data_IF_971475457539
#
_entry.id   IF_971475457539
#
_cell.length_a   1.000
_cell.length_b   1.000
_cell.length_c   1.000
_cell.angle_alpha   90.00
_cell.angle_beta   90.00
_cell.angle_gamma   90.00
#
_symmetry.space_group_name_H-M   'P 1'
#
loop_
_entity.id
_entity.type
_entity.pdbx_description
1 polymer ?
#
# COMPACT_ATOMS: atom_id res chain seq x y z
N UNK A 1 7.16 2.44 -8.92
CA UNK A 1 5.74 2.32 -8.22
C UNK A 1 5.11 1.16 -8.45
N UNK A 2 4.66 0.54 -9.78
CA UNK A 2 3.68 -0.36 -10.53
C UNK A 2 3.22 -1.35 -9.15
N UNK A 3 4.33 -1.94 -8.22
CA UNK A 3 4.50 -2.87 -7.61
C UNK A 3 4.01 -2.97 -6.24
N UNK A 4 3.70 -1.77 -5.47
CA UNK A 4 3.26 -0.95 -4.80
C UNK A 4 1.86 -1.48 -4.16
N UNK A 5 0.72 -1.26 -4.86
CA UNK A 5 -0.36 -1.62 -4.92
C UNK A 5 -0.21 -3.62 -5.15
N UNK A 6 0.04 -4.06 -5.35
CA UNK A 6 0.04 -5.22 -5.60
C UNK A 6 0.92 -5.90 -4.44
N UNK A 7 2.11 -5.54 -3.73
CA UNK A 7 2.42 -5.80 -2.81
C UNK A 7 1.42 -5.94 -1.09
N UNK A 8 1.15 -4.46 -0.91
CA UNK A 8 -0.18 -3.86 -0.70
C UNK A 8 -1.42 -5.50 -0.78
N UNK A 9 -1.45 -5.81 -1.84
CA UNK A 9 -2.98 -6.52 -1.75
C UNK A 9 -2.41 -7.92 -1.44
N UNK A 10 -1.86 -8.32 -2.05
CA UNK A 10 -0.91 -9.55 -1.00
C UNK A 10 -1.01 -9.38 0.14
N UNK A 11 -0.11 -8.95 0.93
CA UNK A 11 -0.17 -8.57 2.52
C UNK A 11 -1.27 -8.81 3.43
N UNK A 12 -2.29 -8.22 2.37
CA UNK A 12 -3.64 -8.04 3.12
C UNK A 12 -4.63 -9.82 2.56
N UNK A 13 -4.18 -10.06 1.75
CA UNK A 13 -5.18 -11.37 0.91
C UNK A 13 -5.15 -12.55 2.16
N UNK A 14 -4.27 -12.55 2.99
CA UNK A 14 -4.74 -13.87 3.98
C UNK A 14 -5.50 -12.97 5.22
N UNK A 15 -5.85 -11.53 5.40
CA UNK A 15 -5.95 -10.83 6.34
C UNK A 15 -7.63 -11.15 6.28
N UNK A 16 -8.34 -10.76 7.64
CA UNK A 16 -9.66 -11.12 7.49
C UNK A 16 -9.85 -9.33 7.45
N UNK A 17 -9.18 -8.26 6.85
CA UNK A 17 -9.57 -7.04 6.45
C UNK A 17 -10.06 -6.53 5.12
N UNK A 18 -9.49 -7.37 4.35
CA UNK A 18 -9.34 -7.14 3.10
C UNK A 18 -10.81 -7.87 2.36
N UNK A 19 -11.05 -8.97 3.12
CA UNK A 19 -13.01 -9.38 3.02
C UNK A 19 -13.50 -8.41 3.41
N UNK A 20 -13.80 -7.96 4.35
CA UNK A 20 -14.52 -7.18 4.96
C UNK A 20 -14.70 -5.72 4.49
N UNK A 21 -13.22 -4.83 3.78
CA UNK A 21 -13.13 -3.44 3.72
C UNK A 21 -13.63 -3.64 1.83
N UNK A 22 -12.72 -4.37 1.05
CA UNK A 22 -13.12 -4.94 -0.45
C UNK A 22 -14.00 -6.14 -0.14
N UNK A 23 -14.73 -6.29 -0.43
CA UNK A 23 -15.65 -7.72 -0.31
C UNK A 23 -15.98 -8.04 -1.67
N UNK A 24 -15.75 -7.26 -2.42
CA UNK A 24 -15.60 -7.18 -4.26
C UNK A 24 -14.67 -7.30 -5.15
N UNK A 25 -13.05 -7.48 -3.86
CA UNK A 25 -11.48 -7.74 -4.27
C UNK A 25 -11.75 -8.64 -5.10
N UNK A 26 -12.11 -9.78 -5.23
CA UNK A 26 -12.06 -10.79 -6.32
C UNK A 26 -12.82 -10.52 -7.60
N UNK A 27 -13.59 -10.00 -7.84
CA UNK A 27 -13.94 -9.30 -8.99
C UNK A 27 -13.73 -8.36 -9.41
N UNK A 28 -13.13 -7.04 -8.68
CA UNK A 28 -12.63 -6.23 -9.18
C UNK A 28 -10.87 -6.28 -8.59
N UNK A 29 -10.03 -7.00 -9.23
CA UNK A 29 -8.80 -6.65 -7.92
C UNK A 29 -8.01 -6.21 -8.97
N UNK A 30 -8.00 -5.51 -9.99
CA UNK A 30 -7.26 -4.05 -10.18
C UNK A 30 -8.02 -2.45 -9.91
N UNK A 31 -9.06 -2.62 -9.15
CA UNK A 31 -9.89 -1.64 -8.54
C UNK A 31 -8.50 -1.36 -7.12
N UNK A 32 -8.92 -2.90 -6.49
CA UNK A 32 -7.78 -3.12 -5.24
C UNK A 32 -6.44 -2.71 -5.52
N UNK A 33 -5.59 -3.30 -6.45
CA UNK A 33 -4.40 -3.03 -6.68
C UNK A 33 -4.21 -1.25 -6.90
N UNK A 34 -5.31 -0.54 -7.75
CA UNK A 34 -4.97 1.01 -7.94
C UNK A 34 -5.16 1.40 -6.57
N UNK A 35 -6.14 1.28 -5.89
CA UNK A 35 -6.30 2.12 -4.67
C UNK A 35 -5.25 2.07 -4.10
N UNK A 36 -5.02 0.93 -3.68
CA UNK A 36 -3.53 0.67 -2.55
C UNK A 36 -2.15 1.43 -3.57
N UNK A 37 -2.18 2.18 -4.49
CA UNK A 37 -1.23 2.41 -5.51
C UNK A 37 -1.82 3.74 -4.78
N UNK A 38 -2.58 4.44 -5.56
CA UNK A 38 -3.37 6.01 -4.50
C UNK A 38 -2.94 6.42 -3.70
N UNK A 39 -3.78 5.16 -2.79
CA UNK A 39 -3.45 5.10 -0.96
C UNK A 39 -1.46 5.60 -0.41
N UNK A 40 -0.67 4.74 -1.12
CA UNK A 40 0.98 4.84 -0.81
C UNK A 40 1.07 6.15 -1.67
N UNK A 41 1.03 6.93 -2.67
CA UNK A 41 1.37 7.74 -3.44
C UNK A 41 0.98 8.82 -2.75
N UNK A 42 -0.58 9.22 -1.93
CA UNK A 42 -0.58 10.16 -1.83
C UNK A 42 -0.32 10.14 -0.19
N UNK A 43 0.27 9.25 0.35
CA UNK A 43 1.03 9.25 1.76
C UNK A 43 2.48 9.22 1.16
N UNK A 44 3.15 9.18 0.33
CA UNK A 44 4.28 9.66 -0.29
C UNK A 44 4.49 11.56 -0.46
N UNK A 45 3.38 11.36 -0.81
CA UNK A 45 3.75 13.11 -1.20
C UNK A 45 2.73 13.68 -0.27
N UNK A 46 2.52 12.71 0.82
CA UNK A 46 1.71 14.04 2.67
C UNK A 46 3.48 13.96 3.51
N UNK A 47 3.53 14.85 3.76
CA UNK A 47 4.49 15.58 4.30
C UNK A 47 4.38 15.39 5.76
N UNK A 48 3.23 14.72 6.23
CA UNK A 48 2.84 14.85 7.62
C UNK A 48 3.20 12.70 7.60
N UNK A 49 3.18 12.16 6.48
CA UNK A 49 3.99 10.76 6.61
C UNK A 49 4.78 10.36 6.43
N UNK A 50 5.00 8.81 6.71
CA UNK A 50 6.79 8.29 5.90
C UNK A 50 5.94 6.40 5.04
N UNK A 51 6.80 6.50 4.09
CA UNK A 51 6.55 5.63 3.41
C UNK A 51 7.61 4.73 3.30
N UNK A 52 8.44 3.47 3.94
CA UNK A 52 9.17 2.60 3.88
C UNK A 52 8.58 1.63 3.14
N UNK A 53 9.15 1.57 2.03
CA UNK A 53 9.61 0.07 0.99
C UNK A 53 10.82 -0.84 1.25
N UNK A 54 10.61 -1.83 1.81
CA UNK A 54 11.29 -2.98 1.71
C UNK A 54 11.97 -3.37 0.39
N UNK A 55 13.28 -3.05 -0.03
CA UNK A 55 13.82 -3.93 -1.82
C UNK A 55 14.68 -4.74 -1.37
N UNK A 56 14.33 -5.80 -2.68
CA UNK A 56 15.12 -7.23 -2.23
C UNK A 56 15.38 -7.66 -3.82
N UNK A 57 16.33 -8.55 -4.16
CA UNK A 57 16.82 -9.51 -5.33
C UNK A 57 15.77 -10.16 -5.49
N UNK A 58 15.23 -10.46 -6.86
CA UNK A 58 13.92 -11.28 -7.59
C UNK A 58 14.68 -12.80 -7.60
N UNK A 59 16.28 -12.42 -7.72
CA UNK A 59 17.00 -13.89 -8.09
C UNK A 59 16.89 -15.06 -7.01
N UNK A 60 16.81 -14.82 -5.81
CA UNK A 60 17.10 -15.79 -4.44
C UNK A 60 15.86 -16.20 -3.61
N UNK A 61 14.88 -15.28 -4.00
CA UNK A 61 13.38 -16.01 -3.32
C UNK A 61 12.87 -16.27 -4.67
N UNK A 62 12.17 -17.88 -4.13
CA UNK A 62 11.25 -18.66 -4.76
C UNK A 62 9.61 -17.78 -4.82
N UNK A 63 9.43 -16.88 -6.23
CA UNK A 63 8.07 -16.21 -5.97
C UNK A 63 7.11 -17.03 -6.16
N UNK A 64 7.39 -18.35 -6.71
CA UNK A 64 5.90 -18.92 -7.37
C UNK A 64 4.77 -19.32 -6.46
N UNK A 65 5.18 -19.71 -4.65
CA UNK A 65 4.03 -20.17 -3.69
C UNK A 65 3.31 -18.66 -3.68
N UNK A 66 3.92 -17.68 -3.36
CA UNK A 66 3.21 -16.96 -2.98
C UNK A 66 2.32 -16.02 -4.43
N UNK A 67 3.04 -16.09 -5.47
CA UNK A 67 2.14 -15.62 -7.09
C UNK A 67 1.32 -16.46 -7.36
N UNK A 68 1.32 -17.73 -7.30
CA UNK A 68 0.15 -18.88 -7.22
C UNK A 68 -0.89 -18.93 -6.87
N UNK A 69 -0.95 -18.50 -5.13
CA UNK A 69 -2.40 -17.91 -4.31
C UNK A 69 -3.25 -16.92 -5.05
N UNK A 70 -2.29 -15.51 -5.32
CA UNK A 70 -2.40 -14.49 -6.23
C UNK A 70 -3.18 -14.80 -7.08
N UNK A 71 -2.35 -15.42 -8.08
CA UNK A 71 -2.57 -15.13 -9.81
C UNK A 71 -4.04 -15.76 -9.96
N UNK A 72 -4.93 -16.24 -9.35
CA UNK A 72 -6.20 -16.49 -9.47
C UNK A 72 -6.78 -15.67 -9.64
N UNK A 73 -6.71 -14.21 -8.72
CA UNK A 73 -7.16 -12.90 -8.56
C UNK A 73 -6.71 -11.42 -8.89
N UNK A 74 -5.03 -11.65 -9.42
CA UNK A 74 -4.15 -10.63 -10.00
C UNK A 74 -3.53 -11.62 -11.29
N UNK A 75 -4.23 -11.91 -12.07
CA UNK A 75 -3.62 -12.72 -12.94
C UNK A 75 -2.20 -11.84 -13.81
N UNK A 76 -2.06 -10.63 -13.51
CA UNK A 76 -1.25 -10.06 -14.10
C UNK A 76 -0.05 -10.09 -13.23
N UNK A 77 1.10 -10.81 -13.41
CA UNK A 77 2.36 -10.91 -12.37
C UNK A 77 3.30 -8.79 -12.66
N UNK A 78 3.01 -8.41 -11.61
CA UNK A 78 4.00 -7.35 -11.91
C UNK A 78 5.20 -7.51 -12.77
N UNK A 79 5.59 -6.67 -13.86
CA UNK A 79 6.90 -7.01 -14.78
C UNK A 79 7.52 -5.92 -14.40
N UNK A 80 9.58 -6.19 -14.35
CA UNK A 80 10.20 -5.15 -14.21
C UNK A 80 10.56 -4.86 -12.57
N UNK A 81 11.70 -4.01 -12.34
CA UNK A 81 12.17 -3.86 -11.11
C UNK A 81 11.88 -2.59 -10.42
N UNK A 82 11.91 -1.91 -9.33
CA UNK A 82 11.28 -0.56 -9.24
C UNK A 82 12.58 0.14 -8.77
N UNK A 83 14.15 -0.55 -8.70
CA UNK A 83 14.66 0.54 -9.06
C UNK A 83 16.24 0.30 -10.07
N UNK A 84 16.98 1.28 -10.15
CA UNK A 84 18.41 1.06 -11.23
C UNK A 84 18.96 -0.37 -10.97
N UNK A 85 19.15 -0.65 -9.40
CA UNK A 85 20.09 -2.12 -9.12
C UNK A 85 19.22 -3.29 -9.59
N UNK A 86 18.04 -3.34 -10.37
CA UNK A 86 17.29 -4.69 -10.38
C UNK A 86 16.40 -4.85 -9.29
N UNK A 87 16.31 -4.53 -7.89
CA UNK A 87 15.02 -4.84 -7.02
C UNK A 87 14.19 -4.51 -7.33
N UNK A 88 12.98 -5.22 -6.40
CA UNK A 88 12.05 -5.19 -5.79
C UNK A 88 10.91 -4.92 -4.87
N UNK A 89 10.02 -4.28 -4.47
CA UNK A 89 9.41 -3.47 -3.60
C UNK A 89 9.23 -5.19 -3.36
N UNK A 90 8.96 -5.82 -2.09
CA UNK A 90 8.06 -7.11 -1.07
C UNK A 90 7.90 -6.58 -0.23
N UNK A 91 8.01 -5.34 0.62
CA UNK A 91 7.39 -4.73 1.53
C UNK A 91 6.83 -3.76 1.67
N UNK A 92 5.81 -2.61 2.35
CA UNK A 92 5.48 -1.65 2.66
C UNK A 92 4.82 -1.04 3.90
N UNK A 93 5.59 -0.14 4.39
CA UNK A 93 4.58 0.12 5.56
C UNK A 93 4.31 1.55 5.63
N UNK A 94 3.22 2.34 5.74
CA UNK A 94 3.11 3.40 6.09
C UNK A 94 2.36 4.01 7.29
N UNK A 95 3.40 4.83 7.66
CA UNK A 95 2.67 6.06 8.86
C UNK A 95 2.44 7.52 9.24
N UNK A 96 1.24 7.52 9.77
CA UNK A 96 1.09 9.03 10.19
C UNK A 96 2.31 9.47 11.55
N UNK A 97 2.47 10.95 11.32
CA UNK A 97 3.57 11.80 11.94
C UNK A 97 2.28 12.53 12.60
N UNK A 98 2.27 12.29 14.16
CA UNK A 98 1.35 12.86 14.35
C UNK A 98 1.74 14.30 15.06
N UNK A 99 3.38 14.54 15.47
CA UNK A 99 3.59 15.37 15.85
C UNK A 99 4.48 16.28 14.81
N UNK A 100 4.44 17.54 15.13
CA UNK A 100 5.11 18.37 13.49
C UNK A 100 6.25 18.43 13.95
N UNK A 101 7.17 17.46 13.00
CA UNK A 101 8.16 17.02 13.70
C UNK A 101 9.30 17.82 12.81
N UNK A 102 10.27 18.45 13.09
CA UNK A 102 10.99 18.87 12.76
C UNK A 102 12.05 18.97 10.86
N UNK A 103 12.16 17.30 11.08
CA UNK A 103 12.26 16.68 9.38
C UNK A 103 11.01 16.91 8.74
N UNK A 104 9.84 18.08 9.00
CA UNK A 104 8.48 18.44 7.98
C UNK A 104 9.19 18.24 6.77
N UNK A 105 8.32 16.92 5.57
CA UNK A 105 8.50 17.20 4.47
C UNK A 105 10.23 16.22 3.85
N UNK A 106 10.74 16.02 4.89
CA UNK A 106 12.05 15.71 4.69
C UNK A 106 11.92 14.19 3.62
N UNK A 107 11.23 13.46 3.78
CA UNK A 107 11.39 12.25 3.17
C UNK A 107 10.58 12.59 1.56
N UNK A 108 10.00 13.45 1.28
CA UNK A 108 9.35 13.45 0.34
C UNK A 108 11.06 13.82 -0.87
N UNK A 109 10.15 13.12 -2.23
CA UNK A 109 10.93 13.14 -3.32
C UNK A 109 11.66 14.54 -3.78
N UNK A 110 13.14 14.68 -3.70
CA UNK A 110 13.35 16.18 -3.84
C UNK A 110 13.59 15.71 -5.56
N UNK A 111 12.47 17.55 -6.29
CA UNK A 111 12.58 17.35 -7.60
C UNK A 111 11.37 17.77 -7.87
N UNK A 112 10.98 17.79 -9.86
CA UNK A 112 9.69 17.86 -10.05
C UNK A 112 8.79 16.30 -9.58
N UNK A 113 7.58 16.48 -9.27
CA UNK A 113 6.77 15.14 -8.98
C UNK A 113 7.06 13.98 -9.41
N UNK A 114 6.95 12.91 -9.06
CA UNK A 114 6.74 12.10 -9.86
C UNK A 114 5.87 11.97 -10.52
N UNK A 115 5.94 11.00 -11.45
CA UNK A 115 4.89 11.30 -12.65
C UNK A 115 3.38 10.88 -12.25
N UNK A 116 2.40 11.83 -12.22
CA UNK A 116 1.29 11.27 -11.89
C UNK A 116 0.75 10.24 -11.86
N UNK A 117 0.82 9.00 -11.17
CA UNK A 117 0.01 7.91 -11.45
C UNK A 117 -0.74 7.59 -12.97
N UNK A 118 -0.76 6.86 -12.91
CA UNK A 118 -2.18 6.47 -14.46
C UNK A 118 -3.08 6.75 -12.83
N UNK A 119 -3.88 7.54 -13.28
CA UNK A 119 -5.17 7.51 -12.34
C UNK A 119 -5.79 6.24 -12.99
N UNK A 120 -6.82 5.66 -11.94
CA UNK A 120 -7.21 4.62 -11.88
C UNK A 120 -8.42 5.57 -12.92
N UNK A 121 -8.74 5.28 -14.75
CA UNK A 121 -9.36 5.96 -15.42
C UNK A 121 -10.56 5.26 -15.19
N UNK A 122 -11.28 5.02 -13.95
CA UNK A 122 -12.94 4.91 -14.32
C UNK A 122 -12.95 5.28 -12.14
N UNK A 123 -11.83 5.49 -11.71
CA UNK A 123 -11.75 5.88 -9.90
C UNK A 123 -13.00 5.26 -8.88
N UNK A 124 -13.90 3.52 -9.98
CA UNK A 124 -14.38 3.28 -9.81
C UNK A 124 -14.86 2.35 -8.32
N UNK A 125 -13.96 2.24 -7.47
CA UNK A 125 -13.71 1.77 -5.86
C UNK A 125 -14.50 0.96 -5.94
N UNK A 126 -15.12 -0.24 -7.12
CA UNK A 126 -16.15 -1.20 -6.94
C UNK A 126 -15.69 -2.33 -5.92
N UNK A 127 -14.48 -2.70 -6.20
CA UNK A 127 -14.15 -3.57 -4.95
C UNK A 127 -14.45 -3.20 -3.43
N UNK A 128 -14.37 -2.11 -2.81
CA UNK A 128 -15.01 -1.48 -1.59
C UNK A 128 -16.40 -1.30 -1.05
N UNK A 129 -16.32 -1.35 0.26
CA UNK A 129 -17.90 -1.11 0.81
C UNK A 129 -18.05 0.21 1.84
N UNK A 130 -18.39 1.02 1.21
CA UNK A 130 -17.20 2.55 1.98
C UNK A 130 -17.86 2.60 3.56
N UNK A 131 -19.36 1.87 3.61
CA UNK A 131 -19.77 1.88 5.22
C UNK A 131 -18.28 0.98 6.05
N UNK A 132 -18.11 0.09 5.67
CA UNK A 132 -17.36 -1.19 6.23
C UNK A 132 -16.13 -0.09 6.51
N UNK A 133 -15.69 0.67 5.50
CA UNK A 133 -14.16 1.52 5.54
C UNK A 133 -14.63 2.33 6.72
N UNK A 134 -15.13 2.99 7.00
CA UNK A 134 -15.66 4.09 8.21
C UNK A 134 -15.67 2.74 9.33
N UNK A 135 -16.40 1.73 9.30
CA UNK A 135 -16.65 1.23 10.42
C UNK A 135 -15.25 0.89 11.29
N UNK A 136 -14.36 0.23 10.04
CA UNK A 136 -12.72 -0.22 10.36
C UNK A 136 -11.92 1.23 11.11
N UNK A 137 -12.03 2.31 10.61
CA UNK A 137 -11.41 3.22 10.69
C UNK A 137 -11.77 4.21 11.86
N UNK A 138 -12.70 4.31 12.38
CA UNK A 138 -13.37 4.11 13.69
C UNK A 138 -13.13 2.84 14.74
N UNK A 139 -12.84 1.90 14.62
CA UNK A 139 -13.10 0.93 15.36
C UNK A 139 -11.27 1.01 15.53
N UNK A 140 -10.42 1.05 14.74
CA UNK A 140 -9.26 1.19 14.68
C UNK A 140 -8.54 2.40 15.20
N UNK A 141 -9.01 3.42 15.32
CA UNK A 141 -8.95 4.43 16.35
C UNK A 141 -7.95 4.83 17.12
N UNK A 142 -9.03 4.06 18.14
CA UNK A 142 -8.83 3.78 19.96
C UNK A 142 -7.33 3.09 19.58
N UNK A 143 -7.10 1.55 19.27
CA UNK A 143 -6.60 0.97 19.18
C UNK A 143 -4.59 1.73 18.68
N UNK A 144 -4.88 2.52 17.46
CA UNK A 144 -4.05 2.82 17.10
C UNK A 144 -3.61 4.03 17.58
N UNK A 145 -4.48 4.83 18.02
CA UNK A 145 -3.60 5.93 19.49
C UNK A 145 -3.47 5.45 20.57
N UNK A 146 -3.84 4.54 20.80
CA UNK A 146 -3.16 3.47 22.14
C UNK A 146 -1.93 3.01 22.40
N UNK A 147 -1.80 2.33 21.08
CA UNK A 147 -0.40 1.25 20.90
C UNK A 147 0.36 1.71 19.88
N UNK A 148 0.05 2.64 18.91
CA UNK A 148 0.70 3.39 17.88
C UNK A 148 1.99 4.39 18.45
N UNK A 149 1.50 5.01 19.13
CA UNK A 149 1.63 6.76 19.50
C UNK A 149 2.68 6.28 20.62
N UNK A 150 2.14 6.09 21.53
CA UNK A 150 2.35 5.54 22.78
C UNK A 150 4.07 4.97 23.01
N UNK A 151 4.11 4.04 21.72
CA UNK A 151 5.53 3.51 21.43
C UNK A 151 6.65 4.20 21.12
N UNK A 152 6.42 5.35 20.71
CA UNK A 152 7.26 6.54 20.23
C UNK A 152 7.75 7.45 21.04
N UNK A 153 7.30 7.54 22.75
CA UNK A 153 7.78 7.97 23.39
C UNK A 153 9.20 7.82 24.63
N UNK A 154 9.56 6.40 23.60
CA UNK A 154 10.90 5.80 24.32
C UNK A 154 12.01 5.94 23.54
#
# INVERSE_FOLDING_TARGET
>A
MRRIGFVAAASFYHSTFLPYSRPFFANYPNDTITSYRSEYQEGILDPKRVVLVALDDPKDNKPDSVYDALKKIYPQKPTGTDDDDGKVIVGIVSMSLEFDPKPHGQFQPEGEDPPEPHADPEGRKRDAFPDALKLVDKALKDPEEKHVLHSLEC
#
